data_IF_725285273150
#
_entry.id   IF_725285273150
#
_cell.length_a   1.000
_cell.length_b   1.000
_cell.length_c   1.000
_cell.angle_alpha   90.00
_cell.angle_beta   90.00
_cell.angle_gamma   90.00
#
_symmetry.space_group_name_H-M   'P 1'
#
loop_
_entity.id
_entity.type
_entity.pdbx_description
1 polymer ?
#
# COMPACT_ATOMS: atom_id res chain seq x y z
N UNK A 1 20.33 -11.86 0.95
CA UNK A 1 19.35 -11.99 0.19
C UNK A 1 19.18 -10.59 -0.49
N UNK A 2 18.86 -9.30 0.13
CA UNK A 2 18.45 -8.04 -0.94
C UNK A 2 19.73 -8.45 -2.14
N UNK A 3 20.94 -8.53 -1.86
CA UNK A 3 21.67 -8.20 -3.28
C UNK A 3 21.74 -8.90 -3.99
N UNK A 4 21.02 -10.40 -3.84
CA UNK A 4 20.50 -11.50 -4.77
C UNK A 4 19.33 -11.00 -5.79
N UNK A 5 18.37 -10.74 -4.62
CA UNK A 5 17.35 -10.14 -5.76
C UNK A 5 17.72 -8.83 -6.56
N UNK A 6 18.41 -7.85 -6.27
CA UNK A 6 19.04 -7.08 -6.95
C UNK A 6 19.78 -7.62 -8.13
N UNK A 7 20.96 -8.20 -8.25
CA UNK A 7 21.63 -9.08 -9.28
C UNK A 7 20.60 -9.24 -10.28
N UNK A 8 19.51 -9.57 -9.94
CA UNK A 8 18.55 -10.53 -11.13
C UNK A 8 17.83 -9.20 -12.18
N UNK A 9 18.03 -7.41 -11.75
CA UNK A 9 17.68 -6.22 -12.37
C UNK A 9 18.29 -6.26 -13.53
N UNK A 10 17.20 -6.58 -14.47
CA UNK A 10 18.23 -5.61 -15.85
C UNK A 10 17.46 -4.29 -16.03
N UNK A 11 18.34 -3.20 -16.03
CA UNK A 11 18.36 -2.06 -16.33
C UNK A 11 17.42 -1.39 -17.74
N UNK A 12 17.80 -2.12 -18.66
CA UNK A 12 17.40 -2.11 -20.00
C UNK A 12 16.44 -2.91 -20.63
N UNK A 13 15.60 -3.96 -19.31
CA UNK A 13 14.71 -4.36 -19.96
C UNK A 13 13.95 -5.03 -19.16
N UNK A 14 12.77 -4.99 -19.04
CA UNK A 14 11.58 -5.25 -18.11
C UNK A 14 11.67 -7.08 -18.26
N UNK A 15 11.77 -7.29 -16.87
CA UNK A 15 11.34 -9.15 -16.80
C UNK A 15 9.58 -9.33 -16.66
N UNK A 16 9.43 -10.43 -17.37
CA UNK A 16 8.06 -10.53 -17.89
C UNK A 16 7.64 -11.35 -16.47
N UNK A 17 6.16 -10.73 -16.23
CA UNK A 17 5.49 -11.82 -14.98
C UNK A 17 5.53 -13.26 -15.25
N UNK A 18 5.51 -13.95 -16.28
CA UNK A 18 5.61 -15.59 -16.85
C UNK A 18 7.13 -15.31 -16.24
N UNK A 19 8.05 -15.31 -16.15
CA UNK A 19 9.67 -15.52 -16.20
C UNK A 19 9.96 -15.47 -14.48
N UNK A 20 8.63 -14.82 -13.70
CA UNK A 20 8.52 -14.86 -12.51
C UNK A 20 7.44 -15.70 -11.92
N UNK A 21 7.39 -16.81 -11.45
CA UNK A 21 6.53 -17.34 -11.60
C UNK A 21 5.65 -17.56 -10.27
N UNK A 22 4.24 -17.60 -10.41
CA UNK A 22 3.17 -18.17 -10.12
C UNK A 22 1.53 -17.62 -11.64
N UNK A 23 0.57 -17.93 -10.78
CA UNK A 23 -0.70 -18.45 -12.03
C UNK A 23 -1.27 -17.05 -12.94
N UNK A 24 -2.00 -17.37 -13.46
CA UNK A 24 -2.84 -16.37 -14.52
C UNK A 24 -4.59 -16.09 -13.58
N UNK A 25 -4.19 -14.34 -13.86
CA UNK A 25 -5.23 -13.89 -12.70
C UNK A 25 -6.57 -13.52 -13.93
N UNK A 26 -7.33 -12.94 -12.79
CA UNK A 26 -9.03 -12.55 -13.61
C UNK A 26 -9.21 -11.71 -12.31
N UNK A 27 -9.52 -10.32 -12.87
CA UNK A 27 -10.85 -9.33 -12.30
C UNK A 27 -9.62 -7.57 -11.98
N UNK A 28 -10.68 -6.68 -11.35
CA UNK A 28 -10.40 -5.80 -10.25
C UNK A 28 -11.26 -5.37 -9.47
N UNK A 29 -10.89 -4.66 -8.52
CA UNK A 29 -11.44 -4.58 -6.88
C UNK A 29 -11.73 -2.88 -6.43
N UNK A 30 -12.29 -3.39 -5.22
CA UNK A 30 -12.11 -1.72 -4.28
C UNK A 30 -10.97 -1.75 -3.67
N UNK A 31 -11.04 -0.55 -2.42
CA UNK A 31 -10.23 -0.52 -2.45
C UNK A 31 -10.26 0.10 -0.41
N UNK A 32 -10.68 -0.54 0.17
CA UNK A 32 -11.66 -0.25 1.08
C UNK A 32 -11.10 -0.61 2.59
N UNK A 33 -10.50 -0.05 3.04
CA UNK A 33 -9.67 -0.29 4.69
C UNK A 33 -9.08 1.18 4.89
N UNK A 34 -8.92 1.59 6.24
CA UNK A 34 -8.65 2.90 6.75
C UNK A 34 -7.85 2.69 7.76
N UNK A 35 -6.88 3.80 7.58
CA UNK A 35 -5.30 3.94 8.54
C UNK A 35 -5.36 5.21 8.94
N UNK A 36 -4.73 5.32 9.87
CA UNK A 36 -4.63 6.73 11.15
C UNK A 36 -3.25 6.73 11.71
N UNK A 37 -2.70 7.46 12.38
CA UNK A 37 -1.49 7.58 12.78
C UNK A 37 -1.87 8.76 13.88
N UNK A 38 -1.36 8.36 15.27
CA UNK A 38 -1.46 9.45 16.66
C UNK A 38 -0.44 9.91 17.30
N UNK A 39 0.36 11.02 17.54
CA UNK A 39 1.28 11.36 18.29
C UNK A 39 0.74 12.28 19.73
N UNK A 40 1.05 11.86 21.12
CA UNK A 40 0.69 12.40 22.18
C UNK A 40 1.47 13.09 22.51
N UNK A 41 1.27 14.25 23.96
CA UNK A 41 1.90 15.22 24.02
C UNK A 41 3.39 14.62 25.16
N UNK A 42 3.58 13.06 25.20
CA UNK A 42 4.38 12.63 26.16
C UNK A 42 5.55 11.85 24.69
N UNK A 43 5.19 12.04 23.35
CA UNK A 43 6.01 11.44 22.21
C UNK A 43 5.48 10.09 22.01
N UNK A 44 4.41 9.42 22.65
CA UNK A 44 4.06 8.32 22.18
C UNK A 44 3.08 8.20 20.85
N UNK A 45 3.63 6.87 19.96
CA UNK A 45 2.38 7.08 18.43
C UNK A 45 2.35 5.68 18.55
N UNK A 46 1.17 5.79 18.33
CA UNK A 46 0.16 4.70 17.64
C UNK A 46 0.06 5.05 15.86
N UNK A 47 0.42 3.59 15.28
CA UNK A 47 0.08 3.50 13.01
C UNK A 47 -0.74 2.20 13.74
N UNK A 48 -2.24 2.74 12.80
CA UNK A 48 -3.07 1.53 12.95
C UNK A 48 -3.64 1.69 11.29
N UNK A 49 -3.88 0.38 11.07
CA UNK A 49 -4.38 -0.07 9.74
C UNK A 49 -5.64 -1.30 10.44
N UNK A 50 -6.90 -1.20 9.80
CA UNK A 50 -7.84 -1.88 10.14
C UNK A 50 -8.85 -1.60 8.89
N UNK A 51 -9.81 -3.05 9.23
CA UNK A 51 -10.67 -3.28 7.56
C UNK A 51 -11.74 -4.01 8.36
N UNK A 52 -13.10 -4.24 7.39
CA UNK A 52 -13.96 -4.92 7.21
C UNK A 52 -13.83 -6.08 5.86
N UNK A 53 -12.16 -5.32 5.41
CA UNK A 53 -12.31 -6.07 4.16
C UNK A 53 -12.60 -5.14 3.19
N UNK A 54 -14.00 -5.86 2.36
CA UNK A 54 -14.80 -5.01 1.38
C UNK A 54 -15.42 -3.99 2.10
N UNK A 55 -15.89 -2.96 1.33
CA UNK A 55 -17.03 -1.83 1.63
C UNK A 55 -17.97 -2.34 2.65
N UNK A 56 -18.22 -2.39 3.67
CA UNK A 56 -19.22 -2.37 4.55
C UNK A 56 -19.31 -4.33 5.06
N UNK A 57 -18.11 -5.06 4.60
CA UNK A 57 -17.22 -6.22 4.94
C UNK A 57 -18.46 -7.15 3.90
N UNK A 58 -18.73 -8.19 4.61
CA UNK A 58 -20.26 -8.80 4.27
C UNK A 58 -21.42 -8.60 3.98
N UNK A 59 -21.22 -6.75 4.42
CA UNK A 59 -23.04 -6.82 4.74
C UNK A 59 -23.78 -7.15 5.65
N UNK A 60 -23.17 -8.35 6.14
CA UNK A 60 -24.24 -8.82 7.41
C UNK A 60 -23.66 -8.02 8.61
N UNK A 61 -25.04 -7.75 9.28
CA UNK A 61 -25.09 -7.10 10.83
C UNK A 61 -25.27 -8.08 11.67
N UNK A 62 -24.36 -8.14 12.37
CA UNK A 62 -24.57 -8.77 13.93
C UNK A 62 -25.77 -8.61 15.06
N UNK A 63 -26.82 -9.55 14.79
CA UNK A 63 -28.33 -9.40 15.42
C UNK A 63 -28.40 -8.31 16.60
N UNK A 64 -29.00 -7.30 16.56
CA UNK A 64 -29.20 -6.34 17.94
C UNK A 64 -27.96 -5.90 18.23
N UNK A 65 -27.28 -5.51 17.56
CA UNK A 65 -25.84 -4.79 17.76
C UNK A 65 -25.27 -3.77 17.13
N UNK A 66 -26.07 -3.47 15.88
CA UNK A 66 -25.54 -2.86 15.20
C UNK A 66 -23.77 -2.82 14.50
N UNK A 67 -22.84 -4.04 14.90
CA UNK A 67 -22.00 -4.04 14.05
C UNK A 67 -21.92 -5.02 12.91
N UNK A 68 -21.32 -4.21 11.65
CA UNK A 68 -20.76 -4.79 10.63
C UNK A 68 -19.84 -5.89 10.84
N UNK A 69 -20.00 -6.98 9.98
CA UNK A 69 -19.28 -8.09 9.95
C UNK A 69 -18.27 -8.05 8.73
N UNK A 70 -17.14 -8.09 9.32
CA UNK A 70 -15.90 -8.23 8.37
C UNK A 70 -16.10 -9.78 7.01
N UNK A 71 -15.80 -9.71 5.75
CA UNK A 71 -15.26 -10.81 4.68
C UNK A 71 -14.00 -10.99 4.43
N UNK A 72 -13.02 -11.04 5.61
CA UNK A 72 -11.98 -11.11 5.71
C UNK A 72 -11.36 -12.83 5.05
N UNK A 73 -12.26 -14.05 5.51
CA UNK A 73 -12.14 -15.00 5.16
C UNK A 73 -11.77 -14.68 3.58
N UNK A 74 -12.15 -14.36 2.73
CA UNK A 74 -11.56 -13.99 0.84
C UNK A 74 -10.13 -13.66 1.05
N UNK A 75 -9.00 -13.11 2.03
CA UNK A 75 -7.88 -12.71 1.99
C UNK A 75 -7.17 -14.07 1.74
N UNK A 76 -7.79 -15.05 2.34
CA UNK A 76 -7.40 -16.60 1.97
C UNK A 76 -7.12 -17.13 0.19
N UNK A 77 -6.47 -18.21 0.34
CA UNK A 77 -6.00 -18.92 -0.70
C UNK A 77 -7.50 -19.68 -0.67
N UNK A 78 -8.53 -19.47 -1.50
CA UNK A 78 -9.54 -20.57 -1.39
C UNK A 78 -9.45 -21.51 -2.18
N UNK A 79 -8.60 -21.55 -3.15
CA UNK A 79 -7.93 -22.48 -4.02
C UNK A 79 -6.72 -21.74 -4.28
N UNK A 80 -5.87 -22.87 -3.62
CA UNK A 80 -4.06 -22.24 -4.16
C UNK A 80 -3.62 -22.22 -5.51
N UNK A 81 -3.14 -20.77 -5.90
CA UNK A 81 -2.82 -21.10 -7.50
C UNK A 81 -3.88 -20.25 -8.35
N UNK A 82 -4.90 -20.28 -7.81
CA UNK A 82 -6.07 -19.24 -7.89
C UNK A 82 -5.96 -17.89 -7.16
N UNK A 83 -6.37 -16.74 -7.96
CA UNK A 83 -6.83 -15.48 -7.61
C UNK A 83 -7.88 -15.49 -6.40
N UNK A 84 -7.59 -14.96 -5.64
CA UNK A 84 -8.50 -14.36 -4.62
C UNK A 84 -9.20 -12.88 -5.46
N UNK A 85 -10.47 -12.37 -4.74
CA UNK A 85 -11.07 -10.79 -5.02
C UNK A 85 -9.74 -10.20 -5.55
N UNK A 86 -8.77 -9.96 -5.04
CA UNK A 86 -7.59 -8.84 -5.37
C UNK A 86 -6.71 -9.59 -6.57
N UNK A 87 -6.70 -10.02 -7.09
CA UNK A 87 -5.91 -11.16 -8.23
C UNK A 87 -4.75 -11.55 -7.73
N UNK A 88 -4.78 -11.55 -5.96
CA UNK A 88 -3.10 -12.23 -5.82
C UNK A 88 -3.48 -13.29 -5.63
N UNK A 89 -2.30 -14.05 -6.25
CA UNK A 89 -2.32 -15.63 -6.46
C UNK A 89 -1.59 -16.14 -5.60
N UNK A 90 -2.35 -16.93 -4.54
CA UNK A 90 -1.47 -16.76 -3.51
C UNK A 90 -1.21 -19.01 -3.28
N UNK A 91 -0.49 -19.06 -2.51
CA UNK A 91 0.21 -20.58 -2.40
C UNK A 91 -0.52 -21.31 -1.30
N UNK A 92 -0.13 -22.55 -1.23
CA UNK A 92 -0.65 -23.65 0.17
C UNK A 92 -0.29 -22.67 1.28
N UNK A 93 0.95 -21.55 2.08
CA UNK A 93 0.84 -21.04 2.99
C UNK A 93 -0.41 -20.38 3.14
N UNK A 94 -1.34 -19.51 2.13
CA UNK A 94 -2.29 -19.06 2.54
C UNK A 94 -3.79 -19.93 2.32
N UNK A 95 -3.62 -20.80 2.14
CA UNK A 95 -4.72 -21.72 2.32
C UNK A 95 -6.07 -21.72 3.67
N UNK A 96 -6.88 -21.75 3.92
CA UNK A 96 -7.91 -22.04 4.56
C UNK A 96 -7.73 -22.77 5.46
N UNK A 97 -7.75 -22.72 6.80
CA UNK A 97 -7.61 -23.69 7.75
C UNK A 97 -8.25 -23.23 9.41
N UNK A 98 -8.53 -24.06 10.15
CA UNK A 98 -9.21 -23.58 10.62
C UNK A 98 -8.01 -22.37 12.67
N UNK A 99 -8.54 -20.87 13.12
CA UNK A 99 -7.74 -20.81 13.64
C UNK A 99 -6.75 -19.50 13.00
N UNK A 100 -6.75 -20.28 11.87
CA UNK A 100 -5.44 -19.22 11.21
C UNK A 100 -5.71 -17.93 10.72
N UNK A 101 -5.05 -17.16 10.73
CA UNK A 101 -5.25 -15.78 9.50
C UNK A 101 -4.67 -15.71 8.50
N UNK A 102 -5.86 -15.17 7.92
CA UNK A 102 -5.48 -14.67 5.93
C UNK A 102 -4.07 -13.75 6.36
N UNK A 103 -3.58 -13.74 5.41
CA UNK A 103 -2.63 -12.80 4.51
C UNK A 103 -2.96 -11.70 4.49
N UNK A 104 -2.41 -10.79 4.80
CA UNK A 104 -2.85 -9.06 4.53
C UNK A 104 -1.77 -8.35 3.99
N UNK A 105 -1.81 -7.44 3.29
CA UNK A 105 -1.13 -6.15 2.65
C UNK A 105 -1.24 -4.92 3.51
N UNK A 106 -1.69 -5.15 4.67
CA UNK A 106 -1.63 -3.97 5.97
C UNK A 106 -0.39 -3.81 6.02
N UNK A 107 0.06 -2.70 6.52
CA UNK A 107 1.66 -1.92 6.34
C UNK A 107 1.75 -0.99 7.27
N UNK A 108 0.84 -0.85 8.97
CA UNK A 108 1.33 0.13 9.58
C UNK A 108 2.77 0.54 9.89
N UNK A 109 3.06 1.31 9.62
CA UNK A 109 5.08 1.17 9.74
C UNK A 109 5.30 2.52 10.25
N UNK A 110 6.51 2.55 11.44
CA UNK A 110 7.41 3.83 11.91
C UNK A 110 8.72 3.46 11.50
N UNK A 111 9.10 5.10 10.90
CA UNK A 111 10.54 4.47 10.48
C UNK A 111 11.24 5.61 12.08
N UNK A 112 12.40 5.16 12.28
CA UNK A 112 13.35 5.70 13.21
C UNK A 112 14.54 6.21 12.57
N UNK A 113 14.66 7.51 13.64
CA UNK A 113 16.30 7.74 13.64
C UNK A 113 17.39 7.00 13.86
N UNK A 114 18.34 7.15 13.53
CA UNK A 114 19.39 6.44 13.90
C UNK A 114 19.44 6.16 15.63
N UNK A 115 19.21 7.30 16.06
CA UNK A 115 19.21 7.26 17.37
C UNK A 115 17.81 6.68 18.34
N UNK A 116 17.65 6.05 17.65
CA UNK A 116 15.83 4.99 17.81
C UNK A 116 14.47 6.24 18.11
N UNK A 117 14.65 7.26 17.79
CA UNK A 117 13.36 8.64 17.84
C UNK A 117 12.77 8.04 16.53
N UNK A 118 11.30 8.55 16.67
CA UNK A 118 10.93 8.58 15.78
C UNK A 118 11.13 9.66 15.03
N UNK A 119 10.95 9.30 13.34
CA UNK A 119 11.38 10.09 12.16
C UNK A 119 9.92 10.66 11.70
N UNK A 120 8.82 9.30 11.60
CA UNK A 120 7.79 9.28 11.15
C UNK A 120 7.37 8.51 11.09
N UNK A 121 5.70 8.16 10.82
CA UNK A 121 5.10 7.31 11.07
C UNK A 121 3.77 7.15 9.97
N UNK A 122 3.78 6.27 9.43
CA UNK A 122 2.35 6.22 7.71
C UNK A 122 2.19 4.49 7.52
N UNK A 123 0.67 4.82 7.23
CA UNK A 123 0.11 3.90 6.25
C UNK A 123 -0.77 3.99 5.63
N UNK A 124 -1.44 3.16 4.88
CA UNK A 124 -2.54 3.57 4.20
C UNK A 124 -3.76 1.80 3.99
N UNK A 125 -4.95 2.74 3.63
CA UNK A 125 -5.49 1.32 2.73
C UNK A 125 -5.32 1.48 1.25
N UNK A 126 -6.15 0.66 0.67
CA UNK A 126 -5.95 0.34 -0.52
C UNK A 126 -5.81 -1.00 -1.37
N UNK A 127 -6.08 -2.08 -0.22
CA UNK A 127 -5.65 -3.76 -0.75
C UNK A 127 -4.41 -3.88 -1.38
N UNK A 128 -4.11 -4.30 -2.23
CA UNK A 128 -2.67 -4.77 -2.61
C UNK A 128 -1.84 -3.43 -2.96
N UNK A 129 -2.46 -2.08 -3.31
CA UNK A 129 -1.53 -1.27 -3.59
C UNK A 129 -0.99 -0.84 -2.14
N UNK A 130 -1.35 -0.84 -0.78
CA UNK A 130 -1.29 -0.65 0.17
C UNK A 130 0.42 -0.54 0.96
N UNK A 131 1.34 -1.84 0.23
CA UNK A 131 2.14 -1.90 0.87
C UNK A 131 3.34 -1.14 -0.75
N UNK A 132 3.03 -1.07 -1.70
CA UNK A 132 3.43 0.25 -2.85
C UNK A 132 3.53 1.42 -2.27
N UNK A 133 1.95 2.01 -2.03
CA UNK A 133 1.73 3.20 -1.35
C UNK A 133 2.79 3.92 -0.57
N UNK A 134 2.93 3.10 0.81
CA UNK A 134 3.66 3.12 2.31
C UNK A 134 4.89 3.02 1.29
N UNK A 135 5.62 1.72 0.63
CA UNK A 135 7.14 1.97 -0.07
C UNK A 135 7.75 3.44 -0.70
N UNK A 136 6.42 3.69 -1.33
CA UNK A 136 6.94 5.22 -2.61
C UNK A 136 6.81 6.31 -1.50
N UNK A 137 5.63 6.73 -0.02
CA UNK A 137 6.25 7.80 0.76
C UNK A 137 7.28 7.38 2.05
N UNK A 138 7.76 6.18 2.06
CA UNK A 138 9.27 5.75 2.52
C UNK A 138 10.11 6.68 1.33
N UNK A 139 10.49 6.38 0.24
CA UNK A 139 11.27 6.29 -0.82
C UNK A 139 11.20 7.83 -0.92
N UNK A 140 9.95 8.62 -0.85
CA UNK A 140 9.69 10.48 -0.92
C UNK A 140 10.61 10.86 0.11
N UNK A 141 10.05 10.43 1.55
CA UNK A 141 10.65 11.02 2.44
C UNK A 141 11.94 10.70 2.42
N UNK A 142 12.82 9.70 2.57
CA UNK A 142 14.29 9.55 2.24
C UNK A 142 15.34 9.65 1.55
N UNK A 143 14.70 9.05 0.14
CA UNK A 143 15.57 9.45 -0.93
C UNK A 143 15.40 10.67 -1.68
N UNK A 144 14.19 11.13 -1.74
CA UNK A 144 13.97 12.59 -2.31
C UNK A 144 13.58 13.72 -1.09
N UNK A 145 14.18 13.27 -0.14
CA UNK A 145 14.13 14.34 0.88
C UNK A 145 12.63 15.78 1.27
N UNK A 146 11.79 14.72 0.75
CA UNK A 146 10.15 15.27 0.95
C UNK A 146 9.93 15.58 2.67
N UNK A 147 8.73 16.45 2.72
CA UNK A 147 8.08 16.54 3.99
C UNK A 147 7.23 15.25 3.89
N UNK A 148 6.78 14.83 4.68
CA UNK A 148 5.53 13.77 4.34
C UNK A 148 4.45 13.98 4.12
N UNK A 149 4.05 15.81 3.98
CA UNK A 149 2.85 16.10 3.27
C UNK A 149 3.43 15.62 1.59
N UNK A 150 4.23 16.30 1.55
CA UNK A 150 4.87 15.96 -0.09
C UNK A 150 4.84 14.62 -0.59
N UNK A 151 5.70 13.49 0.06
CA UNK A 151 5.79 12.54 -0.12
C UNK A 151 4.35 12.06 -0.21
N UNK A 152 3.04 12.09 0.46
CA UNK A 152 2.13 11.93 0.37
C UNK A 152 1.14 12.07 -0.77
N UNK A 153 1.40 13.16 -1.44
CA UNK A 153 0.56 14.18 -2.59
C UNK A 153 1.37 13.37 -3.73
N UNK A 154 2.68 13.42 -3.53
CA UNK A 154 2.77 12.45 -4.93
C UNK A 154 2.64 11.81 -5.40
N UNK A 155 2.07 11.97 -7.03
CA UNK A 155 2.19 10.51 -7.48
C UNK A 155 2.23 9.61 -7.35
N UNK A 156 1.26 8.18 -7.21
CA UNK A 156 1.70 6.95 -7.44
C UNK A 156 1.96 5.95 -8.47
N UNK A 157 2.74 5.04 -8.76
CA UNK A 157 3.10 3.69 -9.52
C UNK A 157 2.77 2.49 -8.60
N UNK A 158 2.26 1.66 -9.08
CA UNK A 158 1.75 0.37 -8.64
C UNK A 158 1.84 -0.69 -10.05
N UNK A 159 2.89 -2.01 -8.43
CA UNK A 159 3.25 -2.98 -9.96
C UNK A 159 2.89 -4.57 -8.92
N UNK A 160 2.08 -4.88 -9.02
CA UNK A 160 1.53 -6.34 -8.05
C UNK A 160 1.95 -7.57 -8.59
N UNK A 161 2.87 -7.61 -9.73
CA UNK A 161 3.35 -8.89 -10.76
C UNK A 161 2.02 -9.17 -11.35
N UNK A 162 1.18 -9.20 -10.98
CA UNK A 162 -0.30 -9.57 -12.16
C UNK A 162 -1.50 -8.72 -11.73
N UNK A 163 -2.03 -8.32 -12.82
CA UNK A 163 -1.92 -8.02 -13.81
C UNK A 163 -0.24 -7.65 -14.23
N UNK A 164 0.42 -7.75 -15.36
CA UNK A 164 1.80 -7.54 -15.54
C UNK A 164 1.67 -6.70 -16.39
N UNK A 165 0.91 -4.89 -15.32
CA UNK A 165 1.56 -3.85 -16.00
C UNK A 165 1.53 -2.69 -15.16
N UNK A 166 2.48 -1.89 -15.09
CA UNK A 166 2.47 -0.74 -14.31
C UNK A 166 1.32 0.23 -14.33
N UNK A 167 0.41 0.20 -13.07
CA UNK A 167 -0.68 1.12 -13.24
C UNK A 167 -0.05 2.38 -12.29
N UNK A 168 -0.28 3.45 -12.73
CA UNK A 168 0.03 5.11 -12.49
C UNK A 168 -1.26 5.77 -12.22
N UNK A 169 -0.90 6.82 -11.19
CA UNK A 169 -2.27 7.48 -11.03
C UNK A 169 -1.71 9.00 -12.51
N UNK A 170 -2.78 9.72 -12.51
CA UNK A 170 -2.59 11.11 -13.61
C UNK A 170 -1.58 11.75 -13.04
N UNK A 171 -1.20 12.46 -13.70
CA UNK A 171 0.81 13.49 -13.94
C UNK A 171 1.33 12.40 -13.02
N UNK A 172 1.48 11.12 -12.97
CA UNK A 172 2.50 11.03 -12.09
C UNK A 172 3.84 10.07 -12.88
N UNK A 173 3.87 10.32 -14.58
CA UNK A 173 5.08 9.95 -14.99
C UNK A 173 4.72 11.16 -16.28
N UNK A 174 6.19 12.03 -16.50
CA UNK A 174 6.63 12.49 -17.72
C UNK A 174 6.27 11.72 -18.59
N UNK A 175 6.26 12.25 -19.88
CA UNK A 175 5.71 11.32 -21.45
C UNK A 175 7.35 10.71 -21.82
N UNK A 176 8.66 11.31 -21.39
CA UNK A 176 9.72 11.06 -21.30
C UNK A 176 10.02 9.37 -20.79
N UNK A 177 9.75 9.48 -19.39
CA UNK A 177 9.43 8.47 -18.50
C UNK A 177 8.56 7.65 -18.67
N UNK A 178 7.72 8.02 -19.80
CA UNK A 178 6.65 6.57 -19.74
C UNK A 178 7.14 5.89 -21.35
N UNK A 179 7.41 6.85 -22.36
CA UNK A 179 8.56 6.35 -23.22
C UNK A 179 9.64 5.70 -23.00
N UNK A 180 10.65 5.80 -22.20
CA UNK A 180 11.55 5.16 -21.75
C UNK A 180 11.15 3.87 -20.74
N UNK A 181 9.73 3.46 -20.31
CA UNK A 181 9.65 2.80 -19.62
C UNK A 181 8.83 1.84 -20.75
N UNK A 182 8.37 1.98 -21.60
CA UNK A 182 7.74 1.67 -22.89
C UNK A 182 8.73 0.56 -23.29
N UNK A 183 9.82 1.82 -23.88
CA UNK A 183 11.35 1.16 -24.68
C UNK A 183 12.13 -0.19 -23.95
N UNK A 184 11.99 -0.05 -22.50
CA UNK A 184 12.66 -1.14 -21.70
C UNK A 184 11.50 -2.32 -21.46
N UNK A 185 10.25 -2.47 -22.29
CA UNK A 185 9.29 -3.45 -22.45
C UNK A 185 8.15 -3.22 -21.33
N UNK A 186 7.94 -2.39 -20.25
CA UNK A 186 7.03 -2.34 -19.31
C UNK A 186 5.61 -1.87 -20.38
N UNK A 187 4.44 -2.86 -19.83
CA UNK A 187 3.20 -2.11 -20.46
C UNK A 187 2.71 -0.76 -18.60
N UNK A 188 2.32 0.16 -19.88
CA UNK A 188 1.77 1.57 -18.99
C UNK A 188 0.57 1.21 -19.03
N UNK A 189 -0.39 1.35 -17.56
CA UNK A 189 -2.05 1.47 -17.68
C UNK A 189 -2.20 3.20 -16.84
N UNK A 190 -2.54 4.01 -17.46
CA UNK A 190 -3.18 5.00 -16.51
C UNK A 190 -4.42 4.90 -15.67
N UNK A 191 -4.39 4.86 -14.28
CA UNK A 191 -5.49 4.30 -13.61
C UNK A 191 -6.59 5.16 -13.43
N UNK A 192 -8.06 5.14 -14.03
CA UNK A 192 -9.09 6.07 -13.41
C UNK A 192 -9.48 6.60 -12.43
N UNK A 193 -8.59 5.86 -11.37
CA UNK A 193 -9.17 5.84 -9.71
C UNK A 193 -7.31 6.01 -8.93
N UNK A 194 -7.22 7.20 -8.61
CA UNK A 194 -6.45 6.96 -7.52
C UNK A 194 -6.07 6.24 -6.30
N UNK A 195 -4.72 5.45 -6.11
CA UNK A 195 -4.21 4.48 -5.01
C UNK A 195 -4.21 5.05 -3.67
N UNK A 196 -4.93 4.32 -2.75
CA UNK A 196 -5.10 4.50 -1.66
C UNK A 196 -5.04 5.84 -0.43
N UNK A 197 -4.76 5.78 0.78
CA UNK A 197 -5.25 7.02 1.23
C UNK A 197 -4.27 6.72 3.00
N UNK A 198 -3.32 7.42 2.57
CA UNK A 198 -2.07 7.88 3.11
C UNK A 198 -2.30 8.60 4.47
N UNK A 199 -2.07 8.18 5.27
CA UNK A 199 -2.38 9.23 6.82
C UNK A 199 -0.95 8.66 7.69
N UNK A 200 -0.42 10.07 7.56
CA UNK A 200 1.04 9.80 8.28
C UNK A 200 1.45 11.31 9.51
N UNK A 201 2.28 11.22 10.12
CA UNK A 201 2.62 12.28 11.25
C UNK A 201 4.23 11.87 10.99
N UNK A 202 5.10 13.11 11.10
CA UNK A 202 6.69 13.56 10.67
C UNK A 202 6.97 14.06 11.78
N UNK A 203 8.11 14.27 12.88
CA UNK A 203 8.63 15.00 13.52
C UNK A 203 9.88 15.57 13.04
N UNK A 204 9.76 16.71 12.59
CA UNK A 204 10.72 17.41 11.68
C UNK A 204 11.74 18.03 12.94
N UNK A 205 13.29 17.54 12.09
CA UNK A 205 14.03 17.47 13.13
C UNK A 205 14.87 18.59 13.66
N UNK A 206 14.33 19.76 12.78
CA UNK A 206 15.04 21.25 13.26
C UNK A 206 14.17 22.17 14.20
N UNK A 207 13.38 21.75 14.37
CA UNK A 207 11.86 22.79 15.03
C UNK A 207 11.08 21.50 16.06
N UNK A 208 11.23 20.37 15.79
CA UNK A 208 10.16 19.62 16.91
C UNK A 208 8.90 19.51 16.28
N UNK A 209 8.57 19.84 15.38
CA UNK A 209 7.14 20.71 14.85
C UNK A 209 6.81 18.66 14.39
N UNK A 210 5.67 18.79 14.70
CA UNK A 210 4.55 17.68 14.47
C UNK A 210 3.76 17.83 13.07
N UNK A 211 4.79 17.56 11.91
CA UNK A 211 3.33 18.16 10.98
C UNK A 211 2.95 16.44 10.08
N UNK A 212 1.16 16.88 10.96
CA UNK A 212 0.47 15.94 10.41
C UNK A 212 0.01 15.76 8.56
N UNK A 213 -0.18 14.87 7.91
CA UNK A 213 -0.59 14.79 6.86
C UNK A 213 -1.86 13.58 6.41
N UNK A 214 -2.40 14.14 6.02
CA UNK A 214 -3.52 13.76 5.31
C UNK A 214 -3.50 13.38 3.17
N UNK A 215 -4.15 12.31 3.09
CA UNK A 215 -3.78 12.47 1.73
C UNK A 215 -5.13 13.02 0.72
N UNK A 216 -4.62 14.02 -0.34
CA UNK A 216 -5.77 14.55 -0.35
C UNK A 216 -6.77 13.56 -2.00
N UNK A 217 -6.27 12.96 -2.07
CA UNK A 217 -7.20 11.41 -2.53
C UNK A 217 -8.33 11.24 -2.11
N UNK A 218 -8.62 11.63 -0.95
CA UNK A 218 -9.84 10.98 0.07
C UNK A 218 -10.10 12.19 1.30
N UNK A 219 -11.04 12.23 1.59
CA UNK A 219 -11.39 12.86 2.77
C UNK A 219 -11.18 12.64 4.11
N UNK A 220 -10.43 14.15 4.23
CA UNK A 220 -9.39 13.39 5.88
C UNK A 220 -8.23 14.72 5.91
N UNK A 221 -8.22 15.29 7.27
CA UNK A 221 -7.71 16.07 7.88
C UNK A 221 -6.94 16.11 8.96
N UNK A 222 -5.65 16.32 9.05
CA UNK A 222 -4.83 16.48 10.08
C UNK A 222 -5.03 17.16 11.04
N UNK A 223 -5.29 17.31 12.61
CA UNK A 223 -5.89 17.91 13.77
C UNK A 223 -4.51 17.70 14.91
N UNK A 224 -4.14 18.69 15.63
CA UNK A 224 -3.41 18.80 16.28
C UNK A 224 -3.23 19.77 17.82
N UNK A 225 -2.72 19.69 18.73
CA UNK A 225 -2.47 20.80 19.74
C UNK A 225 -1.39 21.13 20.30
#
# INVERSE_FOLDING_TARGET
YAARQRSTINAERASTSVEVKAGKPVGAESEETTHFTVVDAQGNVVSNTYTLNNSYGSGVVAKGTGILMNNEMDDFAAKPGTPNLYGLIQGERNAVAGRKRPLSAMTPTFVLRKDGTLWFAVGSPGGPTIINTVLQTIINVVDHNMNIQQAIDFPRIHHQWLPDEIVYEPLGMSADTERALQARGHKLTERPRYMGDAQGIMIEEKTNVRLGASDPRNDGAPAGY
#
